data_IF_672621835798
#
_entry.id   IF_672621835798
#
_cell.length_a   1.000
_cell.length_b   1.000
_cell.length_c   1.000
_cell.angle_alpha   90.00
_cell.angle_beta   90.00
_cell.angle_gamma   90.00
#
_symmetry.space_group_name_H-M   'P 1'
#
loop_
_entity.id
_entity.type
_entity.pdbx_description
1 polymer ?
#
# COMPACT_ATOMS: atom_id res chain seq x y z
N UNK A 1 31.84 -5.56 4.97
CA UNK A 1 30.54 -5.00 4.24
C UNK A 1 29.28 -5.27 4.68
N UNK A 2 28.68 -3.98 5.16
CA UNK A 2 26.89 -4.06 5.36
C UNK A 2 26.16 -4.13 4.28
N UNK A 3 25.43 -5.35 4.65
CA UNK A 3 24.38 -6.18 3.83
C UNK A 3 23.60 -4.79 3.39
N UNK A 4 22.89 -4.45 2.38
CA UNK A 4 21.81 -3.61 1.89
C UNK A 4 20.97 -3.74 2.52
N UNK A 5 20.15 -2.68 3.35
CA UNK A 5 18.69 -3.36 3.85
C UNK A 5 17.99 -3.50 2.61
N UNK A 6 17.25 -4.44 2.32
CA UNK A 6 16.64 -4.29 1.42
C UNK A 6 14.81 -4.18 1.66
N UNK A 7 14.67 -3.40 1.13
CA UNK A 7 12.78 -2.61 1.31
C UNK A 7 12.18 -3.57 0.42
N UNK A 8 10.88 -3.89 0.90
CA UNK A 8 9.71 -4.34 0.65
C UNK A 8 8.76 -3.91 0.36
N UNK A 9 7.63 -3.84 -0.79
CA UNK A 9 6.08 -3.35 0.00
C UNK A 9 5.55 -4.46 0.11
N UNK A 10 4.84 -5.03 1.53
CA UNK A 10 4.24 -5.74 1.88
C UNK A 10 2.70 -5.63 1.37
N UNK A 11 2.20 -4.60 1.19
CA UNK A 11 1.01 -4.40 0.92
C UNK A 11 0.66 -3.35 0.55
N UNK A 12 -0.61 -2.93 -0.67
CA UNK A 12 -1.13 -1.98 -1.59
C UNK A 12 -2.61 -1.95 -1.72
N UNK A 13 -2.79 -0.56 -1.29
CA UNK A 13 -4.47 -0.05 -1.58
C UNK A 13 -4.12 0.86 -2.87
N UNK A 14 -5.56 0.72 -3.14
CA UNK A 14 -6.46 1.49 -3.86
C UNK A 14 -7.79 1.73 -4.18
N UNK A 15 -8.31 3.20 -4.47
CA UNK A 15 -9.30 3.69 -4.17
C UNK A 15 -9.49 5.02 -5.57
N UNK A 16 -10.93 4.55 -6.03
CA UNK A 16 -10.86 6.21 -6.94
C UNK A 16 -10.70 7.12 -5.93
N UNK A 17 -9.90 8.20 -6.73
CA UNK A 17 -9.91 9.38 -6.02
C UNK A 17 -11.29 9.95 -6.30
N UNK A 18 -11.59 11.05 -5.37
CA UNK A 18 -13.12 12.17 -5.68
C UNK A 18 -12.77 13.38 -7.06
N UNK A 19 -13.58 13.61 -7.63
CA UNK A 19 -13.46 14.48 -8.75
C UNK A 19 -12.52 15.93 -8.17
N UNK A 20 -11.83 16.52 -8.77
CA UNK A 20 -11.41 17.67 -8.59
C UNK A 20 -12.77 19.13 -7.82
N UNK A 21 -12.83 19.65 -6.98
CA UNK A 21 -13.71 20.19 -6.33
C UNK A 21 -14.51 19.47 -5.52
N UNK A 22 -14.33 18.29 -5.04
CA UNK A 22 -15.23 17.30 -4.47
C UNK A 22 -15.06 18.08 -2.62
N UNK A 23 -15.70 17.98 -1.75
CA UNK A 23 -15.20 17.68 -0.15
C UNK A 23 -14.32 17.29 0.33
N UNK A 24 -13.62 17.62 1.17
CA UNK A 24 -12.46 17.48 2.12
C UNK A 24 -12.55 16.16 2.44
N UNK A 25 -13.52 16.22 3.05
CA UNK A 25 -14.10 15.00 3.59
C UNK A 25 -13.90 13.57 2.33
N UNK A 26 -14.69 14.09 1.72
CA UNK A 26 -14.30 12.56 0.37
C UNK A 26 -12.83 12.36 0.03
N UNK A 27 -12.39 13.13 0.37
CA UNK A 27 -10.79 12.82 -0.27
C UNK A 27 -10.31 11.98 1.20
N UNK A 28 -9.99 12.30 2.36
CA UNK A 28 -9.94 12.13 3.24
C UNK A 28 -10.59 10.73 3.45
N UNK A 29 -12.31 10.12 3.24
CA UNK A 29 -12.18 9.08 3.31
C UNK A 29 -11.52 7.78 2.27
N UNK A 30 -11.40 8.54 0.83
CA UNK A 30 -10.89 7.69 -0.52
C UNK A 30 -8.87 7.24 0.38
N UNK A 31 -8.50 8.21 1.17
CA UNK A 31 -7.35 8.19 1.68
C UNK A 31 -7.33 7.24 3.14
N UNK A 32 -8.46 6.88 3.75
CA UNK A 32 -8.55 6.21 4.69
C UNK A 32 -8.79 4.35 4.02
N UNK A 33 -9.92 4.50 3.15
CA UNK A 33 -9.92 3.74 2.41
C UNK A 33 -8.67 2.52 1.79
N UNK A 34 -8.00 3.38 1.28
CA UNK A 34 -6.93 2.86 0.56
C UNK A 34 -5.52 2.45 1.29
N UNK A 35 -5.57 3.30 2.28
CA UNK A 35 -4.61 2.78 3.46
C UNK A 35 -5.32 1.62 4.25
N UNK A 36 -6.20 1.36 4.25
CA UNK A 36 -7.25 0.24 5.22
C UNK A 36 -6.44 -1.28 4.34
N UNK A 37 -7.34 -0.81 3.06
CA UNK A 37 -7.00 -1.94 1.91
C UNK A 37 -5.60 -2.12 1.92
N UNK A 38 -4.60 -1.25 2.14
CA UNK A 38 -3.06 -1.63 1.98
C UNK A 38 -2.87 -2.12 3.36
N UNK A 39 -3.03 -1.74 4.26
CA UNK A 39 -2.75 -3.12 5.61
C UNK A 39 -3.44 -4.15 5.64
N UNK A 40 -4.95 -4.44 5.09
CA UNK A 40 -5.38 -5.92 5.42
C UNK A 40 -4.55 -6.67 4.01
N UNK A 41 -4.26 -5.61 2.86
CA UNK A 41 -3.11 -6.51 2.19
C UNK A 41 -2.15 -7.07 2.56
N UNK A 42 -1.23 -6.40 3.67
CA UNK A 42 -0.64 -6.64 4.01
C UNK A 42 -0.78 -7.48 5.36
N UNK A 43 -2.21 -7.66 5.95
CA UNK A 43 -2.61 -8.34 6.81
C UNK A 43 -1.57 -8.06 8.31
N UNK A 44 -1.48 -6.12 8.39
CA UNK A 44 -0.45 -6.03 9.75
C UNK A 44 -2.03 -4.94 9.89
N UNK A 45 -1.52 -4.15 11.11
CA UNK A 45 -2.52 -3.27 11.53
C UNK A 45 -1.44 -1.84 12.07
N UNK A 46 -2.20 -0.64 12.30
CA UNK A 46 -1.86 0.16 12.52
C UNK A 46 -0.57 0.43 13.33
N UNK A 47 -0.30 -0.64 14.62
CA UNK A 47 0.47 -0.62 15.71
C UNK A 47 1.81 -1.23 15.26
N UNK A 48 1.79 -1.70 13.73
CA UNK A 48 2.65 -1.95 12.76
C UNK A 48 3.29 -0.96 12.67
N UNK A 49 2.80 0.09 12.56
CA UNK A 49 3.29 1.02 11.28
C UNK A 49 4.20 2.03 12.88
N UNK A 50 5.69 2.48 11.88
CA UNK A 50 6.53 3.55 12.45
C UNK A 50 6.78 4.88 12.29
N UNK A 51 5.99 4.79 10.83
CA UNK A 51 6.22 6.19 10.27
C UNK A 51 5.23 6.08 9.33
N UNK A 52 4.37 7.04 8.83
CA UNK A 52 3.43 7.90 8.20
C UNK A 52 4.15 8.94 7.02
N UNK A 53 3.78 8.73 5.90
CA UNK A 53 4.16 9.12 4.54
C UNK A 53 3.06 9.57 4.24
N UNK A 54 2.73 11.22 3.37
CA UNK A 54 1.79 11.90 2.60
C UNK A 54 2.20 12.52 1.86
N UNK A 55 1.89 12.81 0.76
CA UNK A 55 2.10 13.99 -0.36
C UNK A 55 1.09 14.99 -0.25
N UNK A 56 2.12 16.91 0.34
CA UNK A 56 1.46 17.36 0.50
C UNK A 56 0.93 18.10 -1.22
N UNK A 57 -0.21 18.86 -0.80
CA UNK A 57 -0.88 19.83 -2.18
C UNK A 57 -0.70 21.18 -1.52
N UNK A 58 0.57 21.71 -2.54
CA UNK A 58 0.76 22.89 -2.26
C UNK A 58 0.33 24.11 -1.60
N UNK A 59 -1.13 24.02 -1.92
CA UNK A 59 -2.15 25.08 -1.90
C UNK A 59 -3.19 25.13 -1.31
N UNK A 60 -3.47 24.35 -0.80
CA UNK A 60 -4.74 23.65 -0.68
C UNK A 60 -4.92 21.94 0.67
N UNK A 61 -5.25 21.94 1.87
CA UNK A 61 -5.57 21.02 2.53
C UNK A 61 -4.89 20.52 3.05
N UNK A 62 -4.43 19.96 4.37
CA UNK A 62 -3.50 18.46 4.78
C UNK A 62 -4.51 17.79 4.99
N UNK A 63 -4.56 16.75 3.55
CA UNK A 63 -5.74 15.46 3.86
C UNK A 63 -4.89 14.56 4.06
N UNK A 64 -3.72 14.31 4.24
CA UNK A 64 -3.05 13.19 4.12
C UNK A 64 -2.97 12.96 5.71
N UNK A 65 -2.32 13.42 6.50
CA UNK A 65 -2.06 13.85 7.87
C UNK A 65 -3.51 13.86 8.61
N UNK A 66 -4.37 14.19 8.49
CA UNK A 66 -5.87 14.09 8.54
C UNK A 66 -6.56 12.13 8.63
N UNK A 67 -6.13 11.96 7.53
CA UNK A 67 -6.64 10.45 7.51
C UNK A 67 -5.24 9.60 8.34
N UNK A 68 -4.08 10.11 8.72
CA UNK A 68 -3.68 9.16 10.00
C UNK A 68 -4.42 9.05 11.23
N UNK A 69 -4.83 10.00 11.85
CA UNK A 69 -5.35 10.73 12.69
C UNK A 69 -6.69 9.14 12.81
N UNK A 70 -7.23 8.67 12.06
CA UNK A 70 -8.40 8.51 12.12
C UNK A 70 -7.63 6.73 12.52
N UNK A 71 -6.80 6.32 11.95
CA UNK A 71 -5.97 5.44 12.67
C UNK A 71 -5.38 5.35 13.71
N UNK A 72 -4.60 6.16 14.66
CA UNK A 72 -4.45 6.94 15.69
C UNK A 72 -4.46 8.35 15.94
N UNK A 73 -4.92 8.68 17.31
CA UNK A 73 -4.79 10.54 17.21
C UNK A 73 -4.02 10.97 18.25
N UNK A 74 -2.61 11.22 17.52
CA UNK A 74 -1.47 11.63 18.06
C UNK A 74 -0.74 10.85 18.20
N UNK A 75 -0.22 10.03 17.16
CA UNK A 75 0.18 8.51 16.94
C UNK A 75 1.68 9.06 16.15
N UNK A 76 1.67 7.92 15.39
CA UNK A 76 3.21 7.70 14.50
C UNK A 76 3.37 8.76 13.57
N UNK A 77 4.30 9.56 13.78
CA UNK A 77 5.22 10.99 13.03
C UNK A 77 4.91 10.53 11.43
N UNK A 78 3.91 11.37 11.14
CA UNK A 78 3.71 12.13 9.42
C UNK A 78 4.86 12.95 9.01
N UNK A 79 5.07 12.25 7.61
CA UNK A 79 5.98 13.28 6.67
C UNK A 79 4.91 13.50 5.45
N UNK A 80 5.16 14.84 5.73
CA UNK A 80 4.52 15.54 4.30
C UNK A 80 5.36 15.70 3.18
N UNK A 81 5.20 15.27 2.44
CA UNK A 81 6.24 15.56 1.07
C UNK A 81 6.28 16.01 0.05
N UNK A 82 7.00 16.76 -1.13
CA UNK A 82 6.20 17.02 -2.61
C UNK A 82 5.96 15.70 -2.81
N UNK A 83 4.64 16.06 -4.46
CA UNK A 83 3.94 15.61 -4.77
C UNK A 83 4.96 14.71 -5.40
N UNK A 84 4.71 13.43 -6.09
CA UNK A 84 6.22 12.27 -6.59
C UNK A 84 7.00 12.00 -6.16
N UNK A 85 7.84 12.41 -4.28
CA UNK A 85 8.58 11.82 -3.72
C UNK A 85 7.95 10.57 -2.41
N UNK A 86 6.89 10.72 -2.65
CA UNK A 86 6.07 9.45 -1.71
C UNK A 86 6.53 8.25 -1.09
N UNK A 87 6.69 7.75 -2.77
CA UNK A 87 7.37 6.80 -2.68
C UNK A 87 9.07 6.58 -2.19
N UNK A 88 9.58 7.72 -2.60
CA UNK A 88 10.99 7.17 -2.45
C UNK A 88 11.43 7.68 -1.05
N UNK A 89 10.54 8.76 -0.68
CA UNK A 89 11.22 9.06 0.87
C UNK A 89 10.58 8.03 1.90
N UNK A 90 9.05 7.54 1.37
CA UNK A 90 9.03 5.68 2.26
C UNK A 90 10.15 4.81 2.01
N UNK A 91 10.76 4.68 0.91
CA UNK A 91 11.96 4.15 0.69
C UNK A 91 12.88 3.89 1.67
N UNK A 92 13.40 5.88 1.75
CA UNK A 92 14.44 5.78 2.38
C UNK A 92 14.18 5.72 3.66
N UNK A 93 13.24 6.08 4.15
CA UNK A 93 12.60 6.10 5.58
C UNK A 93 13.20 4.30 6.06
N UNK A 94 12.92 3.10 5.47
CA UNK A 94 13.21 1.95 5.82
C UNK A 94 14.69 1.70 5.22
N UNK A 95 15.18 2.06 4.23
CA UNK A 95 16.45 1.82 3.90
C UNK A 95 17.74 2.39 4.92
N UNK A 96 17.45 3.84 5.30
CA UNK A 96 18.72 4.40 5.49
C UNK A 96 18.39 4.65 6.96
N UNK A 97 16.92 5.25 7.38
CA UNK A 97 16.33 5.77 8.78
C UNK A 97 16.48 4.37 9.81
N UNK A 98 16.22 3.39 8.93
CA UNK A 98 15.69 2.02 9.74
C UNK A 98 14.46 1.79 10.31
N UNK A 99 13.56 2.57 9.44
CA UNK A 99 12.01 2.49 9.99
C UNK A 99 11.60 1.21 9.63
N UNK A 100 11.00 0.23 10.47
CA UNK A 100 10.81 -1.46 10.26
C UNK A 100 9.71 -1.46 9.67
N UNK A 101 8.49 -0.67 9.79
CA UNK A 101 7.49 -0.66 8.83
C UNK A 101 6.96 0.95 8.48
N UNK A 102 6.60 1.21 7.39
CA UNK A 102 6.04 3.00 6.63
C UNK A 102 5.18 2.26 6.05
N UNK A 103 4.05 3.43 6.28
CA UNK A 103 2.93 3.57 5.50
C UNK A 103 2.65 5.25 5.22
N UNK A 104 2.78 4.49 3.25
CA UNK A 104 2.64 6.00 2.38
C UNK A 104 1.03 5.93 1.96
N UNK A 105 0.83 6.85 1.73
CA UNK A 105 -0.60 7.29 1.00
C UNK A 105 -0.38 8.45 0.70
N UNK A 106 -1.07 8.15 -0.65
CA UNK A 106 -0.86 9.86 -1.92
C UNK A 106 -2.45 9.58 -2.47
N UNK A 107 -2.25 11.25 -3.49
CA UNK A 107 -3.69 11.18 -4.31
C UNK A 107 -3.05 11.59 -5.71
N UNK A 108 -3.33 11.07 -6.37
CA UNK A 108 -2.83 11.14 -8.41
C UNK A 108 -3.90 11.44 -9.08
N UNK A 109 -4.36 12.59 -9.08
CA UNK A 109 -5.55 12.86 -10.42
C UNK A 109 -6.94 12.01 -10.21
N UNK A 110 -7.31 10.49 -9.99
CA UNK A 110 -8.28 10.07 -10.04
C UNK A 110 -8.02 8.78 -9.45
N UNK A 111 -6.98 8.83 -8.76
CA UNK A 111 -6.62 7.63 -7.80
C UNK A 111 -6.23 7.85 -6.21
N UNK A 112 -6.42 7.83 -5.10
CA UNK A 112 -5.63 7.39 -4.40
C UNK A 112 -5.38 6.00 -4.22
N UNK A 113 -3.75 6.05 -3.40
CA UNK A 113 -3.01 4.60 -3.20
C UNK A 113 -2.51 5.00 -1.89
N UNK A 114 -2.28 3.59 -1.69
CA UNK A 114 -1.35 3.46 -0.41
C UNK A 114 -0.78 1.70 -0.27
N UNK A 115 0.71 2.38 0.50
CA UNK A 115 1.40 1.12 0.54
C UNK A 115 2.05 1.08 1.77
N UNK A 116 2.27 -0.22 2.13
CA UNK A 116 3.24 -0.65 3.28
C UNK A 116 4.48 -1.27 2.93
N UNK A 117 5.42 0.05 3.45
CA UNK A 117 7.14 -0.46 2.73
C UNK A 117 7.30 -1.29 4.40
N UNK A 118 8.17 -2.23 4.12
CA UNK A 118 9.01 -2.99 5.42
C UNK A 118 10.43 -3.67 5.15
N UNK A 119 10.61 -3.27 6.05
CA UNK A 119 12.28 -3.12 6.16
C UNK A 119 12.55 -5.49 5.91
N UNK A 120 13.33 -5.82 5.53
CA UNK A 120 13.70 -7.43 5.70
C UNK A 120 13.84 -8.23 6.77
N UNK A 121 14.19 -6.98 7.79
CA UNK A 121 13.86 -8.02 9.12
C UNK A 121 12.52 -8.57 9.53
N UNK A 122 11.58 -7.21 9.36
CA UNK A 122 10.03 -6.96 9.51
C UNK A 122 9.27 -8.37 8.49
N UNK A 123 9.71 -8.63 7.24
CA UNK A 123 9.13 -9.38 6.67
C UNK A 123 9.76 -10.88 7.08
N UNK A 124 10.94 -10.99 7.26
CA UNK A 124 11.26 -12.30 7.49
C UNK A 124 10.80 -12.97 9.03
N UNK A 125 10.43 -11.82 9.99
CA UNK A 125 9.91 -12.63 11.36
C UNK A 125 8.26 -12.94 10.90
N UNK A 126 7.65 -12.53 9.93
CA UNK A 126 6.32 -12.45 9.48
C UNK A 126 6.17 -13.76 7.89
N UNK A 127 6.10 -14.74 8.62
CA UNK A 127 6.34 -15.83 7.48
C UNK A 127 5.62 -15.58 6.66
N UNK A 128 4.05 -15.68 6.50
CA UNK A 128 2.73 -14.79 5.36
C UNK A 128 3.14 -13.77 4.33
N UNK A 129 4.15 -13.05 5.27
CA UNK A 129 4.34 -11.46 3.72
C UNK A 129 5.22 -12.18 2.84
N UNK A 130 5.95 -13.17 3.36
CA UNK A 130 7.01 -13.96 2.08
C UNK A 130 6.84 -13.85 0.79
N UNK A 131 5.60 -14.70 0.50
CA UNK A 131 5.04 -15.00 -0.94
C UNK A 131 4.65 -13.80 -1.43
N UNK A 132 4.01 -13.05 -0.81
CA UNK A 132 2.83 -11.87 -1.39
C UNK A 132 3.98 -10.42 -1.52
N UNK A 133 5.07 -10.23 -0.73
CA UNK A 133 6.01 -9.16 -0.69
C UNK A 133 6.77 -8.68 -2.38
N UNK A 134 6.76 -7.80 -2.55
CA UNK A 134 7.34 -7.21 -3.78
C UNK A 134 8.62 -6.58 -2.82
N UNK A 135 10.10 -7.08 -4.01
CA UNK A 135 11.11 -6.63 -3.63
C UNK A 135 11.35 -4.89 -4.21
N UNK A 136 11.61 -4.03 -3.39
CA UNK A 136 12.34 -2.62 -3.94
C UNK A 136 13.67 -2.35 -4.05
N UNK A 137 13.80 -1.89 -5.57
CA UNK A 137 15.75 -1.28 -5.47
C UNK A 137 15.13 -0.03 -6.04
N UNK A 138 16.43 0.75 -6.16
CA UNK A 138 16.98 1.79 -6.36
C UNK A 138 17.44 0.92 -7.90
N UNK A 139 17.44 1.43 -9.27
CA UNK A 139 17.58 1.01 -10.13
C UNK A 139 18.94 2.24 -10.75
N UNK A 140 20.25 1.78 -10.72
CA UNK A 140 21.20 2.30 -11.08
C UNK A 140 21.62 2.29 -12.55
N UNK A 141 21.02 1.59 -13.05
CA UNK A 141 21.02 1.36 -14.43
C UNK A 141 20.63 2.25 -15.47
N UNK A 142 21.28 3.12 -16.64
CA UNK A 142 20.20 3.82 -17.68
C UNK A 142 19.37 2.65 -18.53
N UNK A 143 18.17 3.34 -18.50
CA UNK A 143 17.14 2.58 -19.29
C UNK A 143 17.68 1.19 -20.10
N UNK A 144 16.31 0.29 -19.71
CA UNK A 144 16.52 -0.65 -21.12
C UNK A 144 15.15 0.41 -21.66
N UNK A 145 14.94 0.10 -23.04
CA UNK A 145 14.25 0.38 -23.91
C UNK A 145 12.89 -0.15 -23.40
N UNK A 146 12.49 0.32 -22.46
CA UNK A 146 10.83 0.02 -22.48
C UNK A 146 9.86 -0.10 -23.43
N UNK A 147 9.38 -1.51 -24.25
CA UNK A 147 8.16 -1.08 -25.46
C UNK A 147 7.25 -1.29 -24.29
N UNK A 148 6.55 0.43 -23.92
CA UNK A 148 5.61 0.37 -23.67
C UNK A 148 5.21 2.05 -22.86
N UNK A 149 4.44 2.57 -22.68
CA UNK A 149 4.23 3.99 -21.99
C UNK A 149 4.55 3.64 -20.36
N UNK A 150 5.78 4.62 -19.85
CA UNK A 150 6.42 4.35 -18.96
C UNK A 150 5.09 4.32 -17.43
N UNK A 151 4.88 3.36 -16.58
CA UNK A 151 4.31 3.80 -15.25
C UNK A 151 4.88 5.12 -14.69
N UNK A 152 4.09 6.05 -15.20
CA UNK A 152 4.97 7.57 -13.71
C UNK A 152 3.80 7.57 -12.68
N UNK A 153 2.67 6.96 -12.82
CA UNK A 153 1.94 6.82 -11.95
C UNK A 153 1.52 5.56 -10.56
N UNK A 154 1.64 6.14 -9.28
CA UNK A 154 1.42 5.31 -8.17
C UNK A 154 1.09 3.87 -8.30
N UNK A 155 -0.57 4.47 -9.16
CA UNK A 155 -1.09 3.19 -9.88
C UNK A 155 -0.93 1.95 -9.92
N UNK A 156 0.18 2.46 -11.31
CA UNK A 156 0.59 1.59 -11.79
C UNK A 156 1.84 0.35 -10.98
N UNK A 157 2.58 0.80 -9.27
CA UNK A 157 2.93 0.18 -8.46
C UNK A 157 2.20 -0.85 -8.20
N UNK A 158 0.84 -0.20 -8.01
CA UNK A 158 -0.12 -1.50 -7.62
C UNK A 158 -0.52 -2.31 -8.35
N UNK A 159 -0.82 -1.95 -9.78
CA UNK A 159 -1.05 -3.10 -10.57
C UNK A 159 0.07 -4.42 -11.09
N UNK A 160 1.25 -3.55 -11.10
CA UNK A 160 3.17 -4.47 -10.62
C UNK A 160 2.93 -5.23 -9.96
N UNK A 161 2.45 -4.76 -8.59
CA UNK A 161 2.56 -5.96 -7.19
C UNK A 161 1.41 -7.12 -7.29
N UNK A 162 0.09 -6.30 -8.07
CA UNK A 162 -0.65 -7.21 -8.29
C UNK A 162 -0.10 -8.41 -9.32
N UNK A 163 0.34 -7.98 -10.11
CA UNK A 163 1.21 -9.04 -11.49
C UNK A 163 2.35 -9.79 -10.50
N UNK A 164 2.81 -9.56 -9.65
CA UNK A 164 4.26 -9.95 -9.23
C UNK A 164 3.10 -11.42 -8.20
N UNK A 165 2.12 -11.16 -8.14
CA UNK A 165 1.36 -12.00 -7.33
C UNK A 165 0.71 -12.72 -7.73
N UNK A 166 0.71 -12.59 -8.86
CA UNK A 166 -0.22 -13.49 -10.09
C UNK A 166 -1.66 -13.39 -9.69
N UNK A 167 -2.23 -11.86 -9.72
CA UNK A 167 -3.57 -11.77 -9.23
C UNK A 167 -4.24 -11.31 -10.55
N UNK A 168 -3.02 -10.51 -11.15
CA UNK A 168 -3.72 -10.12 -12.91
C UNK A 168 -2.91 -10.51 -13.85
N UNK A 169 -3.34 -10.63 -15.36
CA UNK A 169 -2.74 -10.83 -16.46
C UNK A 169 -1.50 -9.86 -16.62
N UNK A 170 -0.07 -9.96 -16.79
CA UNK A 170 0.58 -8.62 -17.23
C UNK A 170 0.25 -8.27 -18.86
N UNK A 171 -1.52 -7.74 -19.33
CA UNK A 171 -1.47 -7.77 -20.81
C UNK A 171 -1.01 -6.53 -21.18
N UNK A 172 0.54 -6.55 -21.42
CA UNK A 172 1.09 -5.68 -22.19
C UNK A 172 2.27 -4.72 -21.46
N UNK A 173 2.21 -5.68 -20.22
CA UNK A 173 3.52 -5.41 -19.17
C UNK A 173 4.99 -6.58 -19.88
N UNK A 174 5.56 -6.01 -20.30
CA UNK A 174 6.90 -6.90 -20.56
C UNK A 174 7.76 -7.28 -19.42
N UNK A 175 7.31 -8.79 -18.71
CA UNK A 175 8.08 -8.48 -16.92
C UNK A 175 9.49 -9.05 -17.98
N UNK A 176 10.80 -8.26 -18.12
CA UNK A 176 11.77 -8.52 -18.17
C UNK A 176 13.11 -9.43 -17.51
N UNK A 177 12.53 -11.25 -17.10
CA UNK A 177 12.79 -12.32 -15.94
C UNK A 177 12.26 -11.45 -14.89
N UNK A 178 10.75 -11.00 -14.98
CA UNK A 178 10.12 -11.35 -13.56
C UNK A 178 10.66 -9.92 -12.43
N UNK A 179 10.75 -8.44 -13.47
CA UNK A 179 11.24 -7.95 -13.05
C UNK A 179 10.58 -6.54 -13.58
N UNK A 180 10.37 -5.52 -12.72
CA UNK A 180 9.84 -4.48 -13.53
C UNK A 180 10.00 -3.46 -13.34
N UNK A 181 9.95 -1.82 -14.18
CA UNK A 181 10.61 -0.65 -13.62
C UNK A 181 9.52 0.30 -13.34
N UNK A 182 9.37 0.90 -12.65
CA UNK A 182 8.81 2.00 -12.05
C UNK A 182 9.83 3.29 -12.49
N UNK A 183 9.29 4.67 -12.94
CA UNK A 183 9.99 5.73 -12.98
C UNK A 183 8.79 6.68 -12.48
N UNK A 184 9.17 7.39 -11.21
CA UNK A 184 8.61 8.73 -11.04
C UNK A 184 8.80 10.00 -11.74
N UNK A 185 8.25 11.17 -11.36
CA UNK A 185 8.14 12.51 -12.19
C UNK A 185 9.46 12.87 -11.75
N UNK A 186 9.89 12.36 -10.63
CA UNK A 186 11.34 13.51 -10.67
C UNK A 186 12.58 12.33 -11.75
N UNK A 187 12.45 11.40 -12.23
CA UNK A 187 13.21 10.46 -12.86
C UNK A 187 14.04 9.56 -11.93
N UNK A 188 13.96 8.82 -10.86
CA UNK A 188 14.44 8.23 -10.11
C UNK A 188 13.58 6.91 -10.46
N UNK A 189 14.28 5.77 -10.61
CA UNK A 189 13.98 4.38 -11.18
C UNK A 189 13.78 3.36 -10.19
N UNK A 190 12.65 2.82 -10.36
CA UNK A 190 12.81 1.53 -8.79
C UNK A 190 12.48 0.38 -10.08
N UNK A 191 13.21 -0.34 -9.22
CA UNK A 191 13.22 -1.97 -9.97
C UNK A 191 12.02 -3.09 -8.70
N UNK A 192 10.77 -3.38 -9.38
CA UNK A 192 10.08 -4.21 -8.74
C UNK A 192 10.44 -5.78 -8.86
N UNK A 193 10.78 -6.37 -8.36
CA UNK A 193 10.33 -8.01 -8.24
C UNK A 193 10.05 -8.88 -7.32
N UNK A 194 9.76 -10.21 -6.94
CA UNK A 194 9.06 -11.01 -6.25
C UNK A 194 10.23 -10.83 -5.26
N UNK A 195 9.83 -10.87 -3.51
CA UNK A 195 10.21 -11.14 -2.71
C UNK A 195 11.11 -12.44 -2.28
N UNK A 196 10.74 -14.06 -2.88
CA UNK A 196 11.02 -15.19 -2.79
C UNK A 196 12.29 -15.05 -4.39
N UNK A 197 12.44 -13.85 -5.12
CA UNK A 197 12.58 -14.60 -6.17
C UNK A 197 12.59 -15.42 -7.11
N UNK A 198 11.55 -15.48 -6.97
CA UNK A 198 10.91 -16.97 -7.83
C UNK A 198 10.13 -16.74 -9.33
N UNK A 199 9.57 -17.08 -10.03
CA UNK A 199 9.10 -16.67 -11.01
C UNK A 199 7.43 -16.05 -10.28
N UNK A 200 7.30 -15.53 -11.68
CA UNK A 200 5.41 -14.91 -11.58
C UNK A 200 4.50 -16.64 -11.30
N UNK A 201 4.21 -16.19 -10.44
CA UNK A 201 3.08 -17.63 -10.54
C UNK A 201 2.19 -17.63 -10.92
N UNK A 202 1.24 -18.13 -11.65
CA UNK A 202 -0.32 -18.26 -12.56
C UNK A 202 -1.27 -18.11 -11.18
N UNK A 203 -2.28 -17.33 -12.12
CA UNK A 203 -3.44 -17.11 -11.49
C UNK A 203 -3.62 -18.69 -10.49
N UNK A 204 -3.94 -20.07 -11.19
CA UNK A 204 -4.61 -20.93 -10.80
C UNK A 204 -3.67 -21.60 -9.89
N UNK A 205 -2.53 -20.92 -9.76
CA UNK A 205 -1.91 -21.98 -8.46
C UNK A 205 -1.63 -20.58 -7.04
N UNK A 206 -2.53 -19.37 -7.58
CA UNK A 206 -2.60 -18.48 -6.41
C UNK A 206 -4.02 -17.83 -5.86
N UNK A 207 -5.03 -18.56 -6.53
CA UNK A 207 -6.92 -18.18 -6.76
C UNK A 207 -6.94 -18.73 -5.27
N UNK A 208 -6.66 -19.62 -4.55
CA UNK A 208 -6.98 -20.35 -3.67
C UNK A 208 -6.42 -19.97 -2.21
N UNK A 209 -5.19 -19.04 -2.60
CA UNK A 209 -4.18 -19.09 -1.50
C UNK A 209 -4.85 -18.15 -0.11
N UNK A 210 -4.32 -18.34 0.93
CA UNK A 210 -4.66 -17.27 1.71
C UNK A 210 -3.50 -15.82 1.46
N UNK A 211 -3.51 -15.22 1.12
CA UNK A 211 -3.00 -14.06 0.37
C UNK A 211 -3.55 -12.79 1.08
N UNK A 212 -3.27 -11.81 0.46
CA UNK A 212 -3.99 -10.15 0.41
C UNK A 212 -5.75 -10.14 -0.35
N UNK A 213 -5.84 -10.83 -1.11
CA UNK A 213 -7.07 -11.10 -1.65
C UNK A 213 -8.08 -11.90 -0.53
N UNK A 214 -7.43 -12.58 0.00
CA UNK A 214 -8.37 -13.06 0.90
C UNK A 214 -8.91 -12.27 2.13
N UNK A 215 -7.54 -11.85 2.62
CA UNK A 215 -7.34 -10.35 4.03
C UNK A 215 -8.80 -9.80 3.60
N UNK A 216 -8.78 -9.13 2.19
CA UNK A 216 -9.40 -8.01 1.64
C UNK A 216 -10.86 -8.54 1.25
N UNK A 217 -11.13 -9.88 1.24
CA UNK A 217 -12.52 -10.85 0.75
C UNK A 217 -12.67 -10.39 -0.52
N UNK A 218 -11.91 -9.99 -1.66
CA UNK A 218 -11.83 -9.78 -3.55
C UNK A 218 -11.12 -9.89 -3.89
N UNK A 219 -10.86 -9.40 -4.79
CA UNK A 219 -9.30 -9.79 -6.43
C UNK A 219 -8.98 -8.19 -6.43
N UNK A 220 -8.76 -7.62 -5.66
CA UNK A 220 -8.07 -5.91 -5.96
C UNK A 220 -8.09 -5.66 -7.34
N UNK A 221 -7.21 -6.88 -8.45
CA UNK A 221 -6.34 -6.60 -9.45
C UNK A 221 -7.74 -6.54 -10.67
N UNK A 222 -8.46 -6.69 -10.21
CA UNK A 222 -10.17 -7.34 -10.83
C UNK A 222 -11.19 -6.06 -10.85
N UNK A 223 -11.33 -6.58 -9.49
CA UNK A 223 -12.42 -5.29 -8.85
C UNK A 223 -12.08 -4.53 -7.98
N UNK A 224 -13.28 -3.44 -7.74
CA UNK A 224 -12.88 -2.17 -6.98
C UNK A 224 -13.93 -2.52 -5.79
N UNK A 225 -14.12 -2.35 -4.69
CA UNK A 225 -14.96 -2.70 -3.33
C UNK A 225 -14.34 -1.61 -2.36
N UNK A 226 -15.55 -1.01 -1.68
CA UNK A 226 -15.18 0.11 -0.71
C UNK A 226 -15.17 -0.73 0.55
N UNK A 227 -14.32 -0.10 1.51
CA UNK A 227 -13.99 -0.61 2.68
C UNK A 227 -15.34 -1.13 3.86
N UNK A 228 -15.88 -1.99 4.81
CA UNK A 228 -16.16 -1.60 6.16
C UNK A 228 -16.05 -0.85 7.23
N UNK A 229 -16.77 -0.65 7.79
CA UNK A 229 -16.00 -0.42 9.51
C UNK A 229 -15.36 -1.47 10.23
N UNK A 230 -15.68 -2.51 9.80
CA UNK A 230 -14.76 -3.85 10.66
C UNK A 230 -14.22 -3.99 9.04
N UNK A 231 -13.36 -3.48 8.52
CA UNK A 231 -12.12 -3.86 8.34
C UNK A 231 -11.23 -2.60 8.09
N UNK A 232 -11.94 -0.93 9.02
CA UNK A 232 -11.53 -0.20 9.33
C UNK A 232 -10.64 -0.51 10.83
N UNK A 233 -11.66 -0.79 11.33
CA UNK A 233 -11.77 -1.48 12.99
C UNK A 233 -10.48 -2.46 12.82
N UNK A 234 -10.31 -3.14 12.00
CA UNK A 234 -9.06 -4.35 11.97
C UNK A 234 -8.19 -4.18 11.86
N UNK A 235 -8.05 -2.54 11.64
CA UNK A 235 -6.63 -1.97 10.68
C UNK A 235 -6.07 -0.89 12.20
N UNK A 236 -7.02 -0.36 12.69
CA UNK A 236 -6.82 0.35 13.63
C UNK A 236 -5.52 0.17 14.78
N UNK A 237 -5.14 1.00 15.68
CA UNK A 237 -4.66 0.29 16.93
C UNK A 237 -5.01 0.21 17.89
N UNK A 238 -4.73 -1.21 18.17
CA UNK A 238 -5.79 -2.28 18.96
C UNK A 238 -6.07 -1.76 20.12
N UNK A 239 -5.13 -0.62 20.78
CA UNK A 239 -5.82 0.35 22.09
C UNK A 239 -7.51 1.12 21.86
N UNK A 240 -7.39 1.59 20.21
CA UNK A 240 -8.63 1.94 19.99
C UNK A 240 -9.50 0.90 19.49
N UNK A 241 -9.63 -0.62 19.47
CA UNK A 241 -10.37 -1.39 19.21
C UNK A 241 -11.59 -1.40 20.26
N UNK A 242 -11.19 -1.12 21.17
CA UNK A 242 -11.99 -1.26 22.84
C UNK A 242 -12.88 0.05 22.83
N UNK A 243 -13.00 1.35 22.12
CA UNK A 243 -13.74 2.39 22.68
C UNK A 243 -14.33 2.48 20.92
N UNK A 244 -15.57 2.08 21.62
CA UNK A 244 -16.47 2.94 20.04
C UNK A 244 -16.28 3.37 19.43
N UNK A 245 -16.44 3.34 18.34
CA UNK A 245 -16.15 4.18 16.70
C UNK A 245 -16.55 5.54 17.47
N UNK A 246 -15.80 6.56 16.93
CA UNK A 246 -16.45 7.88 16.65
C UNK A 246 -16.28 7.88 15.17
N UNK A 247 -17.45 9.13 14.83
CA UNK A 247 -18.86 8.99 13.97
C UNK A 247 -18.20 8.98 12.14
N UNK A 248 -17.66 7.79 11.81
CA UNK A 248 -17.09 7.16 10.56
C UNK A 248 -18.57 6.15 10.08
N UNK A 249 -19.60 7.03 10.22
CA UNK A 249 -20.53 6.57 9.87
C UNK A 249 -20.71 6.31 8.23
N UNK A 250 -20.20 6.70 7.30
CA UNK A 250 -20.09 7.16 5.95
C UNK A 250 -19.39 5.11 5.28
N UNK A 251 -18.69 4.93 6.01
CA UNK A 251 -19.12 3.61 5.69
C UNK A 251 -19.75 2.33 5.96
N UNK A 252 -19.96 1.30 4.94
CA UNK A 252 -21.09 0.35 5.24
C UNK A 252 -20.81 -0.81 6.25
N UNK A 253 -21.56 -1.41 7.13
CA UNK A 253 -21.10 -2.29 8.12
C UNK A 253 -21.42 -3.57 7.30
N UNK A 254 -20.39 -4.67 7.75
CA UNK A 254 -20.86 -6.20 6.91
C UNK A 254 -21.70 -6.80 7.42
N UNK A 255 -22.69 -6.23 8.47
CA UNK A 255 -24.05 -7.09 8.96
C UNK A 255 -23.98 -8.70 9.68
N UNK A 256 -22.18 -8.58 9.85
CA UNK A 256 -22.22 -9.88 11.10
C UNK A 256 -21.96 -9.71 12.06
N UNK A 257 -22.51 -11.07 13.03
CA UNK A 257 -22.37 -10.79 14.26
C UNK A 257 -21.36 -10.98 15.09
N UNK A 258 -21.07 -9.37 15.81
CA UNK A 258 -19.50 -9.28 16.56
C UNK A 258 -18.73 -10.00 17.49
N UNK A 259 -19.62 -11.22 17.62
CA UNK A 259 -18.93 -12.07 18.13
C UNK A 259 -17.77 -13.04 16.77
N UNK A 260 -17.95 -12.90 16.02
CA UNK A 260 -17.03 -13.66 15.34
C UNK A 260 -15.38 -13.16 15.03
N UNK A 261 -15.34 -11.91 15.15
CA UNK A 261 -14.98 -10.66 14.87
C UNK A 261 -13.65 -10.50 15.81
N UNK A 262 -13.85 -10.86 17.17
CA UNK A 262 -13.10 -11.20 18.27
C UNK A 262 -11.87 -12.41 18.75
N UNK A 263 -11.89 -13.34 17.73
CA UNK A 263 -10.70 -14.41 17.43
C UNK A 263 -9.88 -14.64 16.61
N UNK A 264 -9.78 -13.03 16.13
CA UNK A 264 -8.32 -13.03 16.18
C UNK A 264 -7.77 -12.40 16.50
#
# INVERSE_FOLDING_TARGET
MTSESKVFIAGVGFSPAPPGGSPTNEFIAALVSTATKALLDAGLSYDDVARGVTSDRSHTSIHGSEAFEVFEEGGVAVDEVERGSELHTSFCWVRDRGAPCVLMIAVEESAAVAFVLVSGSFLWSRRYLKDSAALIRESGAPRPKLDGPPGEMLYDVCLLVWVLRGWSHAKGIAARGGRFFYRDRRSQSIELSRADAKAIPRWEEVKYRQDGKHRLGYNPAVETKDISQEDLEAVRVSSKRQKGMGDWTQFDRKGGDKAALSRL
#
